data_IF_744898925888
#
_entry.id   IF_744898925888
#
_cell.length_a   1.000
_cell.length_b   1.000
_cell.length_c   1.000
_cell.angle_alpha   90.00
_cell.angle_beta   90.00
_cell.angle_gamma   90.00
#
_symmetry.space_group_name_H-M   'P 1'
#
loop_
_entity.id
_entity.type
_entity.pdbx_description
1 polymer ?
#
# COMPACT_ATOMS: atom_id res chain seq x y z
N UNK A 1 -2.76 70.00 5.73
CA UNK A 1 -2.04 70.24 4.31
C UNK A 1 -2.57 68.68 4.08
N UNK A 2 -3.09 68.49 3.11
CA UNK A 2 -3.94 68.84 2.08
C UNK A 2 -3.74 68.47 0.09
N UNK A 3 -4.65 68.03 0.02
CA UNK A 3 -4.83 67.66 -1.78
C UNK A 3 -4.40 65.90 -1.45
N UNK A 4 -5.25 65.17 -2.30
CA UNK A 4 -6.36 65.41 -2.73
C UNK A 4 -5.91 64.92 -5.07
N UNK A 5 -6.34 64.35 -5.56
CA UNK A 5 -7.64 64.53 -6.77
C UNK A 5 -6.49 64.37 -7.86
N UNK A 6 -7.02 63.39 -8.67
CA UNK A 6 -6.28 63.00 -10.34
C UNK A 6 -6.11 62.22 -10.82
N UNK A 7 -6.72 61.20 -11.55
CA UNK A 7 -7.68 61.43 -12.80
C UNK A 7 -7.62 61.44 -14.29
N UNK A 8 -7.90 61.31 -14.83
CA UNK A 8 -7.89 60.94 -16.55
C UNK A 8 -6.87 59.85 -16.74
N UNK A 9 -7.47 58.86 -18.15
CA UNK A 9 -8.36 59.12 -18.96
C UNK A 9 -7.66 58.61 -20.05
N UNK A 10 -8.71 58.09 -21.02
CA UNK A 10 -8.35 57.96 -22.60
C UNK A 10 -7.68 56.34 -23.17
N UNK A 11 -8.14 55.74 -24.01
CA UNK A 11 -8.97 55.62 -24.50
C UNK A 11 -8.45 54.83 -26.22
N UNK A 12 -9.01 54.56 -26.81
CA UNK A 12 -8.82 53.88 -28.02
C UNK A 12 -7.85 53.04 -28.21
N UNK A 13 -7.76 51.84 -29.25
CA UNK A 13 -8.87 51.19 -30.29
C UNK A 13 -8.20 50.56 -30.93
N UNK A 14 -8.51 49.59 -31.64
CA UNK A 14 -8.13 48.53 -33.08
C UNK A 14 -7.72 47.33 -32.98
N UNK A 15 -8.38 46.49 -33.06
CA UNK A 15 -9.34 45.97 -34.26
C UNK A 15 -8.07 44.84 -34.51
N UNK A 16 -8.90 43.32 -35.32
CA UNK A 16 -8.00 42.77 -35.96
C UNK A 16 -7.82 40.98 -35.81
N UNK A 17 -8.57 40.59 -36.13
CA UNK A 17 -8.58 38.94 -36.76
C UNK A 17 -8.73 38.09 -35.55
N UNK A 18 -10.13 36.84 -35.65
CA UNK A 18 -10.32 36.31 -36.61
C UNK A 18 -10.28 34.81 -36.39
N UNK A 19 -11.28 34.77 -37.03
CA UNK A 19 -11.83 32.72 -36.77
C UNK A 19 -10.96 31.91 -35.51
N UNK A 20 -11.49 30.17 -35.31
CA UNK A 20 -13.33 29.89 -35.68
C UNK A 20 -13.77 29.69 -34.70
N UNK A 21 -15.54 29.74 -33.94
CA UNK A 21 -15.52 28.55 -32.94
C UNK A 21 -16.83 28.57 -33.63
N UNK A 22 -17.31 27.73 -34.58
CA UNK A 22 -18.30 27.11 -35.37
C UNK A 22 -18.80 26.30 -34.28
N UNK A 23 -19.71 26.39 -33.94
CA UNK A 23 -21.14 26.02 -33.46
C UNK A 23 -22.31 25.50 -34.84
N UNK A 24 -22.48 24.30 -34.35
CA UNK A 24 -24.23 23.95 -35.35
C UNK A 24 -24.36 22.99 -36.09
N UNK A 25 -24.95 22.23 -36.12
CA UNK A 25 -25.68 21.11 -37.22
C UNK A 25 -25.84 19.63 -36.69
N UNK A 26 -27.10 19.64 -35.81
CA UNK A 26 -28.13 19.67 -36.45
C UNK A 26 -28.17 18.48 -37.34
N UNK A 27 -29.31 17.11 -37.15
CA UNK A 27 -30.21 16.64 -37.83
C UNK A 27 -30.16 15.12 -38.20
N UNK A 28 -30.64 14.15 -37.49
CA UNK A 28 -31.41 13.21 -38.52
C UNK A 28 -31.53 11.98 -37.63
N UNK A 29 -32.63 11.39 -37.41
CA UNK A 29 -33.39 9.91 -37.55
C UNK A 29 -33.51 9.39 -35.82
N UNK A 30 -34.23 8.92 -35.28
CA UNK A 30 -35.23 8.42 -35.44
C UNK A 30 -35.56 6.90 -34.60
N UNK A 31 -36.29 6.97 -33.92
CA UNK A 31 -37.46 6.65 -33.58
C UNK A 31 -37.64 5.42 -33.02
N UNK A 32 -37.73 5.33 -31.69
CA UNK A 32 -38.72 4.12 -30.94
C UNK A 32 -38.05 2.78 -31.29
N UNK A 33 -37.65 1.95 -29.79
CA UNK A 33 -38.30 0.31 -30.11
C UNK A 33 -38.44 0.06 -28.49
N UNK A 34 -39.28 0.67 -27.81
CA UNK A 34 -39.92 -0.33 -26.69
C UNK A 34 -40.14 -1.82 -27.18
N UNK A 35 -40.07 -2.71 -26.02
CA UNK A 35 -40.18 -3.98 -25.86
C UNK A 35 -39.47 -5.20 -26.81
N UNK A 36 -38.78 -5.52 -25.25
CA UNK A 36 -38.63 -6.72 -25.38
C UNK A 36 -38.15 -7.13 -23.76
N UNK A 37 -38.74 -7.35 -22.15
CA UNK A 37 -39.52 -8.80 -22.84
C UNK A 37 -39.38 -9.24 -21.39
N UNK A 38 -39.91 -9.15 -20.40
CA UNK A 38 -40.62 -10.34 -19.36
C UNK A 38 -40.81 -11.70 -19.67
N UNK A 39 -40.02 -12.15 -18.45
CA UNK A 39 -40.72 -13.64 -18.88
C UNK A 39 -39.29 -14.35 -18.65
N UNK A 40 -38.69 -15.03 -17.56
CA UNK A 40 -38.28 -16.78 -17.44
C UNK A 40 -36.99 -16.99 -17.69
N UNK A 41 -36.29 -17.30 -16.82
CA UNK A 41 -35.99 -18.85 -16.56
C UNK A 41 -34.41 -18.99 -16.73
N UNK A 42 -33.80 -19.95 -15.93
CA UNK A 42 -32.70 -20.33 -15.64
C UNK A 42 -31.31 -20.24 -15.41
N UNK A 43 -31.60 -21.11 -14.04
CA UNK A 43 -30.30 -21.52 -12.71
C UNK A 43 -29.57 -20.81 -12.30
N UNK A 44 -28.88 -20.76 -10.95
CA UNK A 44 -28.88 -21.96 -10.14
C UNK A 44 -28.29 -21.67 -8.97
N UNK A 45 -28.64 -21.64 -7.90
CA UNK A 45 -27.59 -21.29 -6.65
C UNK A 45 -27.38 -20.14 -6.22
N UNK A 46 -28.33 -19.73 -4.55
CA UNK A 46 -28.62 -20.38 -3.92
C UNK A 46 -27.40 -20.50 -3.40
N UNK A 47 -26.99 -19.51 -1.69
CA UNK A 47 -25.98 -19.01 -0.79
C UNK A 47 -25.94 -17.43 -1.04
N UNK A 48 -26.44 -17.28 0.29
CA UNK A 48 -27.14 -17.43 1.78
C UNK A 48 -25.59 -17.65 2.29
N UNK A 49 -26.08 -16.52 3.28
CA UNK A 49 -24.77 -16.77 4.74
C UNK A 49 -24.27 -18.08 5.08
N UNK A 50 -23.70 -18.03 5.17
CA UNK A 50 -22.92 -18.93 6.45
C UNK A 50 -21.72 -19.50 5.86
N UNK A 51 -20.66 -19.11 6.98
CA UNK A 51 -19.63 -19.84 7.86
C UNK A 51 -18.45 -20.35 7.09
N UNK A 52 -18.24 -20.15 6.09
CA UNK A 52 -17.14 -21.33 5.29
C UNK A 52 -15.83 -19.80 5.73
N UNK A 53 -14.84 -20.44 6.35
CA UNK A 53 -13.80 -19.95 6.73
C UNK A 53 -12.76 -20.12 5.44
N UNK A 54 -12.06 -19.00 5.29
CA UNK A 54 -10.80 -18.65 4.47
C UNK A 54 -9.64 -19.77 3.89
N UNK A 55 -9.85 -21.13 4.80
CA UNK A 55 -8.61 -21.98 4.68
C UNK A 55 -9.86 -23.74 4.01
N UNK A 56 -11.00 -23.26 3.78
CA UNK A 56 -11.36 -24.69 3.17
C UNK A 56 -10.89 -24.88 1.41
N UNK A 57 -9.84 -25.16 1.64
CA UNK A 57 -8.81 -25.94 -0.01
C UNK A 57 -9.33 -27.24 -0.23
N UNK A 58 -9.90 -27.55 -0.79
CA UNK A 58 -10.34 -29.24 -1.44
C UNK A 58 -8.99 -29.68 -1.44
N UNK A 59 -8.69 -31.23 -0.99
CA UNK A 59 -7.73 -31.93 -1.15
C UNK A 59 -7.27 -31.89 -2.52
N UNK A 60 -5.93 -32.36 -3.01
CA UNK A 60 -5.26 -31.86 -4.15
C UNK A 60 -5.81 -30.90 -5.25
N UNK A 61 -6.09 -29.61 -4.36
CA UNK A 61 -6.55 -28.50 -5.20
C UNK A 61 -5.08 -27.70 -4.47
N UNK A 62 -5.20 -26.92 -5.67
CA UNK A 62 -4.07 -25.52 -5.33
C UNK A 62 -4.86 -23.77 -5.54
N UNK A 63 -4.81 -23.37 -4.55
CA UNK A 63 -5.49 -21.87 -4.74
C UNK A 63 -4.55 -20.83 -5.23
N UNK A 64 -5.05 -19.61 -5.46
CA UNK A 64 -3.78 -19.23 -5.71
C UNK A 64 -4.47 -17.95 -4.60
N UNK A 65 -4.02 -17.56 -3.76
CA UNK A 65 -3.76 -16.44 -2.05
C UNK A 65 -3.21 -15.15 -2.71
N UNK A 66 -3.89 -14.16 -2.70
CA UNK A 66 -3.55 -13.09 -2.81
C UNK A 66 -2.61 -12.43 -1.78
N UNK A 67 -1.20 -12.31 -1.69
CA UNK A 67 -0.52 -11.75 -0.23
C UNK A 67 0.54 -10.56 -0.54
N UNK A 68 0.41 -9.57 0.98
CA UNK A 68 0.75 -8.76 0.74
C UNK A 68 1.99 -8.75 0.68
N UNK A 69 3.33 -8.25 0.36
CA UNK A 69 4.96 -8.91 0.14
C UNK A 69 5.24 -7.79 0.10
N UNK A 70 6.93 -7.65 0.74
CA UNK A 70 8.08 -6.82 0.80
C UNK A 70 9.04 -7.65 0.72
N UNK A 71 10.06 -7.16 -0.06
CA UNK A 71 11.30 -7.71 -0.39
C UNK A 71 12.46 -6.83 0.61
N UNK A 72 13.02 -7.92 1.72
CA UNK A 72 13.92 -7.92 3.15
C UNK A 72 15.02 -7.23 2.68
N UNK A 73 15.67 -7.89 1.36
CA UNK A 73 16.67 -6.80 1.30
C UNK A 73 17.23 -6.24 -0.29
N UNK A 74 17.70 -5.25 -0.29
CA UNK A 74 17.70 -4.79 -1.35
C UNK A 74 18.81 -5.06 -2.85
N UNK A 75 18.52 -5.21 -3.98
CA UNK A 75 19.19 -5.97 -4.78
C UNK A 75 18.72 -7.61 -5.29
N UNK A 76 18.68 -8.48 -4.60
CA UNK A 76 18.59 -9.86 -4.35
C UNK A 76 17.24 -9.88 -5.67
N UNK A 77 17.87 -11.00 -6.52
CA UNK A 77 16.66 -11.27 -7.64
C UNK A 77 15.55 -11.17 -7.29
N UNK A 78 14.62 -10.87 -8.06
CA UNK A 78 13.23 -10.44 -7.90
C UNK A 78 12.34 -12.45 -7.59
N UNK A 79 11.41 -12.70 -7.27
CA UNK A 79 10.97 -13.83 -6.70
C UNK A 79 10.58 -14.43 -8.01
N UNK A 80 10.90 -15.86 -8.35
CA UNK A 80 10.14 -16.51 -9.81
C UNK A 80 9.96 -17.38 -9.47
N UNK A 81 8.87 -18.16 -10.27
CA UNK A 81 8.56 -19.37 -9.55
C UNK A 81 9.33 -20.77 -9.72
N UNK A 82 10.30 -20.64 -10.28
CA UNK A 82 11.42 -21.86 -10.26
C UNK A 82 12.31 -21.70 -9.18
N UNK A 83 11.98 -20.94 -8.60
CA UNK A 83 12.79 -21.09 -6.96
C UNK A 83 11.95 -21.81 -5.95
N UNK A 84 12.74 -22.28 -5.55
CA UNK A 84 12.31 -23.07 -3.70
C UNK A 84 12.13 -22.09 -3.29
N UNK A 85 11.15 -22.58 -2.75
CA UNK A 85 10.38 -21.32 -1.39
C UNK A 85 10.23 -22.19 -0.17
N UNK A 86 11.08 -21.77 1.07
CA UNK A 86 10.37 -22.24 2.65
C UNK A 86 10.09 -20.97 3.27
N UNK A 87 9.17 -21.58 4.00
CA UNK A 87 8.31 -20.68 5.12
C UNK A 87 9.22 -20.72 6.03
N UNK A 88 9.58 -19.54 6.77
CA UNK A 88 10.63 -19.71 8.00
C UNK A 88 9.82 -18.39 8.98
N UNK A 89 10.18 -19.20 9.65
CA UNK A 89 9.37 -17.86 10.83
C UNK A 89 10.06 -16.87 10.95
N UNK A 90 9.59 -15.43 11.43
CA UNK A 90 10.33 -14.01 11.66
C UNK A 90 11.67 -14.30 12.70
N UNK A 91 11.43 -14.95 13.86
CA UNK A 91 12.51 -15.22 14.76
C UNK A 91 13.00 -16.16 14.42
N UNK A 92 13.37 -16.67 13.41
CA UNK A 92 14.42 -17.45 12.95
C UNK A 92 15.10 -16.75 12.04
N UNK A 93 14.65 -15.39 11.18
CA UNK A 93 15.24 -14.74 10.43
C UNK A 93 15.84 -13.61 10.77
N UNK A 94 15.67 -12.95 11.72
CA UNK A 94 16.09 -11.57 12.42
C UNK A 94 15.76 -11.54 14.13
N UNK A 95 16.50 -11.05 14.79
CA UNK A 95 16.60 -10.71 15.85
C UNK A 95 16.30 -9.09 16.25
N UNK A 96 16.18 -8.53 15.06
CA UNK A 96 15.87 -6.94 15.04
C UNK A 96 14.06 -6.82 15.47
N UNK A 97 13.79 -6.05 16.83
CA UNK A 97 12.50 -6.01 16.91
C UNK A 97 11.93 -4.65 16.16
N UNK A 98 12.38 -4.01 15.35
CA UNK A 98 11.94 -2.77 14.74
C UNK A 98 11.46 -3.56 13.21
N UNK A 99 12.38 -4.59 12.84
CA UNK A 99 12.26 -5.28 11.56
C UNK A 99 11.21 -6.32 11.66
N UNK A 100 10.93 -6.91 13.11
CA UNK A 100 9.64 -7.93 13.08
C UNK A 100 8.98 -7.00 13.19
N UNK A 101 8.70 -6.54 13.51
CA UNK A 101 7.48 -5.41 14.00
C UNK A 101 6.78 -4.77 12.09
N UNK A 102 7.34 -4.02 11.57
CA UNK A 102 7.55 -3.60 10.12
C UNK A 102 7.11 -5.27 9.65
N UNK A 103 7.99 -6.22 9.58
CA UNK A 103 6.89 -7.68 9.27
C UNK A 103 5.98 -7.63 9.20
N UNK A 104 4.96 -7.61 10.69
CA UNK A 104 3.89 -7.72 11.10
C UNK A 104 3.10 -6.63 10.54
N UNK A 105 3.34 -5.34 10.68
CA UNK A 105 2.93 -4.42 9.81
C UNK A 105 2.69 -4.72 8.03
N UNK A 106 3.05 -5.56 7.84
CA UNK A 106 3.14 -5.75 6.61
C UNK A 106 1.90 -6.87 5.83
N UNK A 107 1.93 -7.81 6.80
CA UNK A 107 1.16 -8.84 6.78
C UNK A 107 -0.44 -8.01 7.24
N UNK A 108 -0.71 -6.92 7.59
CA UNK A 108 -2.10 -6.77 8.09
C UNK A 108 -2.85 -6.26 6.69
N UNK A 109 -2.09 -6.35 5.68
CA UNK A 109 -2.23 -5.89 4.23
C UNK A 109 -3.35 -4.48 4.63
N UNK A 110 -2.73 -3.94 5.26
CA UNK A 110 -3.96 -2.55 5.38
C UNK A 110 -2.22 -1.03 5.33
N UNK A 111 -0.98 -1.37 4.63
CA UNK A 111 0.00 -0.60 4.49
C UNK A 111 0.04 -0.21 3.14
N UNK A 112 0.40 0.54 2.51
CA UNK A 112 0.89 0.91 0.95
C UNK A 112 2.31 -0.42 0.65
N UNK A 113 2.25 -1.15 -0.15
CA UNK A 113 3.70 -1.61 -0.44
C UNK A 113 4.96 -0.72 -0.84
N UNK A 114 4.76 0.04 -1.08
CA UNK A 114 6.13 0.91 -1.27
C UNK A 114 6.30 1.29 -0.47
N UNK A 115 6.06 1.97 0.23
CA UNK A 115 6.17 2.68 1.74
C UNK A 115 7.06 1.69 3.01
N UNK A 116 6.48 0.69 2.99
CA UNK A 116 6.83 -0.78 3.87
C UNK A 116 8.18 -1.10 3.37
N UNK A 117 8.13 -1.60 1.86
CA UNK A 117 9.50 -1.95 1.18
C UNK A 117 10.57 -0.69 1.35
N UNK A 118 10.26 0.52 1.42
CA UNK A 118 11.10 1.65 1.31
C UNK A 118 11.95 1.95 2.91
N UNK A 119 10.61 1.27 3.95
CA UNK A 119 10.65 1.50 5.60
C UNK A 119 11.90 0.13 5.84
N UNK A 120 11.41 -0.85 5.37
CA UNK A 120 12.12 -2.38 5.09
C UNK A 120 13.62 -1.43 5.22
N UNK A 121 13.98 -1.35 3.76
CA UNK A 121 15.43 -0.90 3.00
C UNK A 121 16.05 -0.14 3.91
N UNK A 122 15.69 1.09 4.40
CA UNK A 122 16.29 1.98 5.31
C UNK A 122 16.93 0.94 6.95
N UNK A 123 15.99 0.23 6.79
CA UNK A 123 16.27 -1.09 8.45
C UNK A 123 17.45 -1.52 7.81
N UNK A 124 17.24 -2.46 7.11
CA UNK A 124 18.00 -3.53 7.08
C UNK A 124 19.33 -3.22 5.48
N UNK A 125 19.14 -2.55 4.83
CA UNK A 125 21.00 -1.96 4.02
C UNK A 125 21.13 -0.79 4.03
N UNK A 126 20.53 -0.14 5.45
CA UNK A 126 21.26 0.69 5.50
C UNK A 126 20.50 2.29 4.37
N UNK A 127 19.75 2.11 3.67
CA UNK A 127 19.54 2.99 2.50
C UNK A 127 19.21 4.24 3.44
N UNK A 128 19.47 5.73 2.87
CA UNK A 128 19.29 6.92 3.21
C UNK A 128 18.08 7.53 2.70
N UNK A 129 17.18 7.96 3.17
CA UNK A 129 15.76 8.53 2.33
C UNK A 129 15.87 9.35 1.22
N UNK A 130 17.19 10.18 0.96
CA UNK A 130 17.59 10.60 -0.24
C UNK A 130 18.14 9.42 -1.31
N UNK A 131 18.83 8.16 -0.72
CA UNK A 131 19.53 7.08 -2.11
C UNK A 131 17.52 7.18 -2.60
N UNK A 132 16.77 6.41 -1.07
CA UNK A 132 15.57 5.75 -2.10
C UNK A 132 15.09 6.58 -3.03
N UNK A 133 15.11 8.06 -2.53
CA UNK A 133 13.94 9.06 -3.55
C UNK A 133 14.86 9.37 -4.67
N UNK A 134 16.12 9.10 -5.00
CA UNK A 134 16.81 9.06 -5.91
C UNK A 134 16.82 7.50 -7.09
N UNK A 135 16.05 6.66 -6.45
CA UNK A 135 16.08 5.67 -6.87
C UNK A 135 15.40 5.41 -7.68
N UNK A 136 15.01 4.89 -9.14
CA UNK A 136 14.73 4.95 -10.14
C UNK A 136 15.13 4.37 -11.58
N UNK A 137 14.37 3.91 -12.48
CA UNK A 137 14.88 3.48 -13.54
C UNK A 137 14.87 4.30 -14.88
N UNK A 138 15.55 4.03 -15.49
CA UNK A 138 15.51 4.85 -16.81
C UNK A 138 15.02 3.75 -17.64
N UNK A 139 13.55 4.07 -18.31
CA UNK A 139 13.03 3.32 -18.91
C UNK A 139 12.89 4.38 -20.51
N UNK A 140 12.37 3.10 -21.86
CA UNK A 140 12.09 3.78 -23.18
C UNK A 140 11.57 5.63 -23.12
N UNK A 141 10.87 5.87 -22.51
CA UNK A 141 10.08 7.04 -22.25
C UNK A 141 10.22 8.03 -21.13
N UNK A 142 11.57 7.84 -20.15
CA UNK A 142 12.52 9.13 -19.51
C UNK A 142 12.45 8.15 -17.75
N UNK A 143 12.56 8.92 -17.04
CA UNK A 143 13.25 8.62 -15.71
C UNK A 143 11.51 7.85 -15.29
N UNK A 144 11.66 6.67 -14.58
CA UNK A 144 10.54 5.86 -13.65
C UNK A 144 11.20 6.14 -11.62
N UNK A 145 10.80 6.75 -11.32
CA UNK A 145 11.22 6.44 -9.99
C UNK A 145 10.73 5.73 -9.39
N UNK A 146 11.37 4.81 -8.85
CA UNK A 146 11.06 3.53 -7.89
C UNK A 146 10.24 4.28 -6.30
N UNK A 147 10.34 5.25 -6.07
CA UNK A 147 9.42 5.64 -5.02
C UNK A 147 8.75 6.82 -5.07
N UNK A 148 7.50 7.17 -5.05
CA UNK A 148 7.16 8.33 -4.54
C UNK A 148 7.07 9.02 -3.93
N UNK A 149 7.12 10.34 -3.41
CA UNK A 149 7.57 11.18 -2.61
C UNK A 149 6.22 11.00 -1.58
N UNK A 150 5.20 10.52 -1.53
CA UNK A 150 4.07 10.54 -0.46
C UNK A 150 4.41 8.92 0.05
N UNK A 151 4.50 7.79 -0.38
CA UNK A 151 5.30 6.61 -0.21
C UNK A 151 6.39 6.66 0.51
N UNK A 152 7.58 8.13 0.36
CA UNK A 152 8.68 7.74 1.35
C UNK A 152 8.27 8.37 2.47
N UNK A 153 7.34 9.70 2.71
CA UNK A 153 6.90 10.15 3.47
C UNK A 153 5.84 9.02 4.74
N UNK A 154 5.28 8.50 3.89
CA UNK A 154 4.46 6.92 4.59
C UNK A 154 5.88 6.06 5.06
N UNK A 155 6.63 5.64 4.76
CA UNK A 155 7.58 5.18 4.91
C UNK A 155 8.11 5.26 6.43
N UNK A 156 8.56 6.80 6.48
CA UNK A 156 9.13 7.15 7.67
C UNK A 156 7.87 7.00 8.98
N UNK A 157 7.06 7.47 8.60
CA UNK A 157 5.77 7.32 9.63
C UNK A 157 5.78 5.67 9.76
N UNK A 158 5.73 4.87 8.66
CA UNK A 158 5.51 3.64 9.25
C UNK A 158 6.82 2.91 10.70
N UNK A 159 7.87 3.28 9.94
CA UNK A 159 9.13 3.05 10.85
C UNK A 159 9.22 3.63 11.90
N UNK A 160 8.88 5.26 12.39
CA UNK A 160 8.48 5.73 13.56
C UNK A 160 7.07 5.10 14.54
N UNK A 161 6.73 4.39 13.79
CA UNK A 161 5.68 3.74 14.38
C UNK A 161 5.69 2.35 15.15
N UNK A 162 6.52 1.49 14.37
CA UNK A 162 7.17 0.67 14.57
C UNK A 162 8.56 0.58 15.79
N UNK A 163 8.96 1.29 15.70
CA UNK A 163 9.66 2.39 16.45
C UNK A 163 9.09 2.51 18.18
N UNK A 164 8.11 3.64 18.10
CA UNK A 164 7.41 3.50 19.42
C UNK A 164 6.93 2.36 19.78
N UNK A 165 6.43 1.38 19.11
CA UNK A 165 5.79 0.00 19.58
C UNK A 165 6.75 -0.75 20.25
N UNK A 166 8.06 -0.92 19.71
CA UNK A 166 9.21 -1.75 20.31
C UNK A 166 9.63 -1.31 21.29
N UNK A 167 9.05 0.36 21.51
CA UNK A 167 10.20 1.36 22.78
C UNK A 167 8.62 0.83 23.96
N UNK A 168 7.31 0.92 23.48
CA UNK A 168 6.68 0.45 24.35
C UNK A 168 6.52 -0.83 24.94
N UNK A 169 6.31 -2.14 23.87
CA UNK A 169 6.78 -3.03 24.57
C UNK A 169 8.19 -3.55 25.65
N UNK A 170 9.15 -2.85 25.02
CA UNK A 170 10.14 -2.94 26.27
C UNK A 170 9.69 -2.36 27.40
N UNK A 171 8.93 -0.94 27.49
CA UNK A 171 8.47 -0.74 28.73
C UNK A 171 7.77 -1.22 29.38
N UNK A 172 6.57 -2.34 29.06
CA UNK A 172 5.77 -2.80 29.74
C UNK A 172 6.24 -4.33 29.96
N UNK A 173 7.23 -4.62 30.00
CA UNK A 173 8.25 -5.88 30.26
C UNK A 173 9.10 -5.53 31.82
N UNK A 174 8.93 -4.73 32.55
CA UNK A 174 9.63 -4.77 33.93
C UNK A 174 8.88 -5.34 34.80
N UNK A 175 8.07 -6.13 35.10
CA UNK A 175 7.76 -6.47 36.18
C UNK A 175 6.65 -7.76 36.10
N UNK A 176 7.75 -9.14 36.21
CA UNK A 176 6.79 -10.37 35.77
C UNK A 176 7.51 -11.25 35.65
N UNK A 177 8.92 -11.30 36.37
CA UNK A 177 9.66 -12.69 36.82
C UNK A 177 10.19 -12.41 38.06
N UNK A 178 9.42 -13.01 39.18
CA UNK A 178 9.84 -13.15 40.38
C UNK A 178 9.75 -14.58 40.39
N UNK A 179 11.03 -15.54 40.37
CA UNK A 179 11.57 -16.36 41.20
C UNK A 179 10.63 -17.94 40.84
N UNK A 180 12.00 -18.81 40.92
CA UNK A 180 11.65 -20.34 40.16
C UNK A 180 10.91 -20.48 41.64
N UNK A 181 9.39 -21.49 41.62
CA UNK A 181 9.14 -22.43 42.45
C UNK A 181 10.01 -23.75 42.83
N UNK A 182 11.11 -24.00 43.17
CA UNK A 182 11.28 -24.84 44.26
C UNK A 182 10.56 -25.49 45.07
N UNK A 183 9.68 -26.34 44.61
CA UNK A 183 9.04 -27.18 45.38
C UNK A 183 9.24 -28.68 44.93
N UNK A 184 10.17 -29.24 45.61
CA UNK A 184 10.37 -30.25 46.45
C UNK A 184 8.90 -31.22 46.61
N UNK A 185 8.99 -32.48 45.32
CA UNK A 185 8.46 -33.82 45.46
C UNK A 185 9.23 -34.63 46.12
N UNK A 186 9.73 -34.48 47.45
CA UNK A 186 10.24 -35.17 47.47
C UNK A 186 9.35 -36.66 47.91
N UNK A 187 10.34 -37.74 47.54
CA UNK A 187 10.22 -39.60 47.77
C UNK A 187 8.50 -39.64 48.10
N UNK A 188 7.93 -40.63 47.36
CA UNK A 188 6.95 -41.45 47.19
C UNK A 188 7.73 -42.35 47.02
N UNK A 189 7.42 -43.54 47.66
CA UNK A 189 8.07 -45.06 47.61
C UNK A 189 7.57 -45.71 47.01
#
# INVERSE_FOLDING_TARGET
>A
MGGGMGGMGGGMGGMGGGNQNMGGGMGGMGGGMGGMGGGGMGGMGGGGMGGQGFFSIPPERTVRVPYHSACLNHGKADPSPNLTYKLVPVSEYTNDPILAELIQLTATGRVNKQAVQAAIWTRTDNLTWQQLAAKGTQGLFGHVSYFQPQELVGAQLLLSTAEGRVKEKASETPSGVSQPADRVSARIR
#
